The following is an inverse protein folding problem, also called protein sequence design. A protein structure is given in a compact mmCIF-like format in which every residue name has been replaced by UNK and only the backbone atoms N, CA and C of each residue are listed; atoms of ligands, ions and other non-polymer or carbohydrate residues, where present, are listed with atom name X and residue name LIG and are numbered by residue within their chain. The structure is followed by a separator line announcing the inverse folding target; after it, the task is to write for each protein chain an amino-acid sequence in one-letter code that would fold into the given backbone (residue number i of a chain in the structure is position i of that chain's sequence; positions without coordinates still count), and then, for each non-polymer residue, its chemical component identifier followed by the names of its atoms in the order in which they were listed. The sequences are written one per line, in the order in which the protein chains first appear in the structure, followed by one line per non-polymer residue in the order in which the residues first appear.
data_IF_177274149431
#
_entry.id   IF_177274149431
#
_cell.length_a   1.000
_cell.length_b   1.000
_cell.length_c   1.000
_cell.angle_alpha   90.00
_cell.angle_beta   90.00
_cell.angle_gamma   90.00
#
_symmetry.space_group_name_H-M   'P 1'
#
loop_
_entity.id
_entity.type
_entity.pdbx_description
1 polymer ?
#
# COMPACT_ATOMS: atom_id res chain seq x y z
N UNK A 1 18.18 -37.55 -22.12
CA UNK A 1 18.28 -36.84 -21.05
C UNK A 1 16.89 -35.85 -20.77
N UNK A 2 16.09 -36.61 -19.80
CA UNK A 2 14.70 -35.76 -19.67
C UNK A 2 14.87 -34.78 -18.27
N UNK A 3 13.64 -33.78 -18.79
CA UNK A 3 13.62 -32.68 -18.00
C UNK A 3 13.15 -33.26 -16.90
N UNK A 4 13.01 -32.45 -15.32
CA UNK A 4 12.73 -32.96 -14.55
C UNK A 4 11.37 -32.54 -14.23
N UNK A 5 10.60 -33.53 -13.52
CA UNK A 5 8.97 -33.07 -13.45
C UNK A 5 8.15 -32.22 -12.59
N UNK A 6 9.36 -31.34 -11.51
CA UNK A 6 8.35 -30.15 -11.60
C UNK A 6 9.05 -28.83 -12.41
N UNK A 7 9.27 -29.19 -13.98
CA UNK A 7 9.04 -27.75 -14.48
C UNK A 7 7.68 -28.08 -15.63
N UNK A 8 6.84 -28.64 -15.08
CA UNK A 8 5.61 -29.18 -16.12
C UNK A 8 4.17 -28.35 -15.48
N UNK A 9 4.57 -27.36 -14.29
CA UNK A 9 3.15 -26.96 -13.45
C UNK A 9 3.88 -25.51 -13.50
N UNK A 10 4.12 -24.49 -13.77
CA UNK A 10 4.08 -23.18 -14.37
C UNK A 10 2.96 -22.96 -15.02
N UNK A 11 2.09 -22.62 -14.68
CA UNK A 11 0.42 -22.33 -14.74
C UNK A 11 0.96 -21.14 -16.25
N UNK A 12 0.62 -21.12 -17.21
CA UNK A 12 0.58 -19.67 -17.61
C UNK A 12 0.05 -18.64 -17.14
N UNK A 13 1.06 -17.29 -17.07
CA UNK A 13 0.57 -16.37 -16.74
C UNK A 13 -0.84 -16.10 -17.24
N UNK A 14 -1.99 -15.35 -16.30
CA UNK A 14 -3.14 -14.97 -17.08
C UNK A 14 -3.30 -14.05 -18.10
N UNK A 15 -3.94 -14.12 -19.11
CA UNK A 15 -3.98 -12.93 -19.80
C UNK A 15 -4.20 -11.79 -19.42
N UNK A 16 -3.55 -10.12 -19.46
CA UNK A 16 -4.09 -8.58 -19.32
C UNK A 16 -5.47 -8.67 -19.02
N UNK A 17 -6.17 -8.23 -18.65
CA UNK A 17 -7.44 -7.66 -18.03
C UNK A 17 -8.06 -6.79 -19.19
N UNK A 18 -9.14 -7.50 -19.36
CA UNK A 18 -10.59 -6.81 -20.43
C UNK A 18 -10.54 -4.95 -19.76
N UNK A 19 -10.97 -4.33 -21.03
CA UNK A 19 -11.44 -3.18 -20.39
C UNK A 19 -12.85 -3.16 -19.84
N UNK A 20 -13.56 -4.21 -19.87
CA UNK A 20 -14.86 -4.69 -18.84
C UNK A 20 -14.63 -5.23 -17.72
N UNK A 21 -13.42 -5.51 -17.72
CA UNK A 21 -12.66 -6.62 -15.89
C UNK A 21 -12.19 -4.86 -14.95
N UNK A 22 -11.67 -4.41 -15.99
CA UNK A 22 -11.26 -3.41 -15.33
C UNK A 22 -11.89 -2.04 -14.91
N UNK A 23 -13.36 -1.75 -15.38
CA UNK A 23 -14.17 -0.78 -15.41
C UNK A 23 -15.14 -1.64 -14.12
N UNK A 24 -15.06 -3.04 -13.91
CA UNK A 24 -15.80 -3.69 -12.99
C UNK A 24 -15.11 -3.78 -11.89
N UNK A 25 -13.69 -3.83 -12.02
CA UNK A 25 -12.85 -3.43 -10.73
C UNK A 25 -13.09 -2.21 -10.01
N UNK A 26 -13.03 -1.30 -10.93
CA UNK A 26 -13.45 0.27 -10.33
C UNK A 26 -14.25 0.58 -9.49
N UNK A 27 -15.30 -0.12 -10.48
CA UNK A 27 -16.91 0.22 -9.48
C UNK A 27 -16.78 -0.74 -8.27
N UNK A 28 -16.04 -1.60 -8.43
CA UNK A 28 -16.45 -2.64 -7.55
C UNK A 28 -15.32 -1.90 -5.63
N UNK A 29 -13.89 -1.02 -6.00
CA UNK A 29 -13.34 -1.18 -5.46
C UNK A 29 -13.35 0.84 -4.83
N UNK A 30 -14.91 1.17 -5.94
CA UNK A 30 -14.73 2.55 -5.76
C UNK A 30 -14.10 3.54 -6.05
N UNK A 31 -12.93 3.18 -6.70
CA UNK A 31 -12.14 4.18 -7.37
C UNK A 31 -11.85 3.77 -8.61
N UNK A 32 -11.55 5.42 -9.30
CA UNK A 32 -10.83 4.64 -10.88
C UNK A 32 -8.65 4.60 -10.56
N UNK A 33 -8.53 3.95 -11.94
CA UNK A 33 -7.27 3.49 -11.58
C UNK A 33 -6.22 4.70 -12.28
N UNK A 34 -5.30 5.09 -11.57
CA UNK A 34 -4.24 6.19 -12.76
C UNK A 34 -4.33 5.38 -13.75
N UNK A 35 -3.94 6.46 -14.79
CA UNK A 35 -4.20 6.24 -16.59
C UNK A 35 -2.93 5.09 -16.75
N UNK A 36 -1.51 5.41 -15.87
CA UNK A 36 -0.77 4.26 -16.27
C UNK A 36 -0.58 3.13 -15.76
N UNK A 37 -1.44 3.17 -14.66
CA UNK A 37 -1.56 1.71 -14.10
C UNK A 37 -2.91 0.86 -14.87
N UNK A 38 -3.74 1.66 -15.65
CA UNK A 38 -5.00 0.99 -16.31
C UNK A 38 -4.29 0.78 -17.13
N UNK A 39 -3.46 0.83 -17.70
CA UNK A 39 -2.57 0.61 -19.48
C UNK A 39 -2.09 -0.67 -19.08
N UNK A 40 -1.04 -0.38 -18.07
CA UNK A 40 -0.99 -1.79 -17.48
C UNK A 40 -1.78 -2.84 -17.85
N UNK A 41 -2.89 -2.40 -16.67
CA UNK A 41 -3.54 -3.74 -16.56
C UNK A 41 -3.79 -4.18 -17.97
N UNK A 42 -4.55 -3.37 -18.66
CA UNK A 42 -5.19 -4.07 -20.08
C UNK A 42 -3.92 -4.39 -21.10
N UNK A 43 -2.30 -4.44 -20.68
CA UNK A 43 -1.48 -4.70 -21.43
C UNK A 43 -0.26 -5.82 -20.87
N UNK A 44 -0.37 -6.10 -19.54
CA UNK A 44 1.25 -6.41 -19.13
C UNK A 44 0.59 -6.91 -18.12
N UNK A 45 -0.70 -7.21 -17.21
CA UNK A 45 -1.24 -7.77 -15.72
C UNK A 45 -0.50 -8.94 -15.46
N UNK A 46 -0.18 -10.13 -16.24
CA UNK A 46 0.33 -11.18 -16.03
C UNK A 46 1.30 -11.22 -15.61
N UNK A 47 1.82 -11.35 -14.58
CA UNK A 47 3.22 -11.90 -13.86
C UNK A 47 4.27 -10.75 -13.59
N UNK A 48 4.64 -10.63 -12.72
CA UNK A 48 5.80 -9.56 -12.57
C UNK A 48 5.77 -9.47 -11.11
N UNK A 49 6.75 -8.34 -10.40
CA UNK A 49 7.11 -7.92 -8.92
C UNK A 49 5.74 -7.23 -8.49
N UNK A 50 4.73 -6.78 -9.39
CA UNK A 50 3.57 -5.94 -9.14
C UNK A 50 2.30 -6.88 -8.85
N UNK A 51 1.92 -6.63 -7.58
CA UNK A 51 0.85 -7.66 -6.88
C UNK A 51 -0.61 -7.49 -8.10
N UNK A 52 -0.58 -8.47 -8.25
CA UNK A 52 -2.07 -8.93 -9.41
C UNK A 52 -3.17 -8.60 -9.21
N UNK A 53 -3.75 -7.74 -9.95
CA UNK A 53 -5.46 -7.10 -9.75
C UNK A 53 -6.18 -8.49 -10.03
N UNK A 54 -6.81 -9.37 -9.35
CA UNK A 54 -7.34 -10.27 -9.79
C UNK A 54 -9.66 -10.36 -8.96
N UNK A 55 -9.91 -11.35 -9.47
CA UNK A 55 -11.38 -11.53 -9.14
C UNK A 55 -11.62 -12.90 -8.33
N UNK A 56 -11.74 -12.71 -6.70
CA UNK A 56 -11.94 -13.75 -5.82
C UNK A 56 -13.51 -13.80 -5.09
N UNK A 57 -13.03 -14.67 -4.67
CA UNK A 57 -14.47 -14.85 -3.81
C UNK A 57 -15.43 -13.51 -2.93
N UNK A 58 -14.01 -12.89 -2.60
CA UNK A 58 -14.58 -11.39 -1.91
C UNK A 58 -14.53 -10.24 -2.94
N UNK A 59 -14.57 -10.38 -4.32
CA UNK A 59 -14.68 -9.44 -5.45
C UNK A 59 -13.33 -8.99 -5.70
N UNK A 60 -13.13 -8.08 -6.03
CA UNK A 60 -11.79 -7.58 -6.60
C UNK A 60 -10.75 -7.57 -5.89
N UNK A 61 -9.37 -7.34 -5.69
CA UNK A 61 -8.33 -7.27 -4.66
C UNK A 61 -7.28 -7.94 -5.28
N UNK A 62 -6.05 -7.13 -5.12
CA UNK A 62 -4.47 -7.84 -5.06
C UNK A 62 -4.34 -8.92 -4.53
N UNK A 63 -3.58 -10.00 -5.50
CA UNK A 63 -2.82 -11.12 -4.76
C UNK A 63 -1.98 -10.89 -4.43
N UNK A 64 -1.71 -11.35 -3.53
CA UNK A 64 0.04 -11.05 -2.48
C UNK A 64 -0.20 -10.28 -1.40
N UNK A 65 -1.65 -9.03 -1.52
CA UNK A 65 -2.00 -8.18 -0.77
C UNK A 65 -2.78 -8.34 0.25
N UNK A 66 -2.09 -8.26 1.41
CA UNK A 66 -3.06 -7.94 2.62
C UNK A 66 -3.33 -6.51 3.60
N UNK A 67 -2.20 -5.59 2.94
CA UNK A 67 -1.88 -4.77 3.88
C UNK A 67 -3.27 -3.57 3.74
N UNK A 68 -3.80 -4.13 2.08
CA UNK A 68 -4.44 -2.70 1.93
C UNK A 68 -5.83 -2.95 2.23
N UNK A 69 -5.98 -1.55 3.43
CA UNK A 69 -7.64 -1.31 3.74
C UNK A 69 -8.73 -0.64 2.80
N UNK A 70 -9.25 -1.89 2.46
CA UNK A 70 -10.01 -1.17 1.46
C UNK A 70 -11.14 0.05 1.50
N UNK A 71 -11.50 -0.52 2.49
CA UNK A 71 -12.68 0.77 3.40
C UNK A 71 -11.92 2.49 3.34
N UNK A 72 -11.20 2.11 2.93
CA UNK A 72 -10.10 3.63 2.81
C UNK A 72 -9.49 4.18 1.70
N UNK A 73 -9.79 3.12 0.68
CA UNK A 73 -9.10 3.24 -1.05
C UNK A 73 -10.37 4.59 -1.50
N UNK A 74 -11.32 5.11 -1.41
CA UNK A 74 -11.90 6.21 -1.82
C UNK A 74 -11.57 7.66 -0.67
N UNK A 75 -10.86 7.53 -0.13
CA UNK A 75 -9.88 8.39 1.15
C UNK A 75 -9.06 8.64 0.24
N UNK A 76 -8.81 9.98 0.36
CA UNK A 76 -7.61 10.73 0.06
C UNK A 76 -6.42 10.07 0.80
N UNK A 77 -5.57 10.31 -0.19
CA UNK A 77 -3.92 9.88 0.50
C UNK A 77 -3.54 10.79 1.28
N UNK A 78 -3.54 11.13 2.31
CA UNK A 78 -2.82 12.11 3.52
C UNK A 78 -1.04 12.34 2.61
N UNK A 79 -1.10 13.44 2.87
CA UNK A 79 0.50 14.01 2.72
C UNK A 79 1.08 14.12 4.30
N UNK A 80 2.35 13.15 4.29
CA UNK A 80 2.79 12.74 5.58
C UNK A 80 3.08 14.42 6.86
N UNK A 81 3.23 15.23 6.01
CA UNK A 81 3.44 16.56 7.11
C UNK A 81 1.87 17.13 7.65
N UNK A 82 0.47 16.48 6.90
CA UNK A 82 -0.92 16.49 7.54
C UNK A 82 -1.02 16.10 8.75
N UNK A 83 -0.50 14.84 8.80
CA UNK A 83 -0.76 13.71 10.48
C UNK A 83 0.09 14.19 11.42
N UNK A 84 1.87 14.60 10.86
CA UNK A 84 2.76 14.71 12.02
C UNK A 84 2.87 15.47 13.24
N UNK A 85 1.87 16.76 13.31
CA UNK A 85 1.56 17.50 14.41
C UNK A 85 0.64 16.49 15.52
N UNK A 86 -0.04 15.90 14.53
CA UNK A 86 -1.23 14.86 15.87
C UNK A 86 -0.02 13.68 16.29
N UNK A 87 0.02 12.92 15.69
CA UNK A 87 0.97 11.93 15.25
C UNK A 87 1.96 12.29 16.63
N UNK A 88 3.02 13.54 16.70
CA UNK A 88 3.87 13.83 17.90
C UNK A 88 2.98 13.99 18.97
N UNK A 89 1.98 14.53 19.06
CA UNK A 89 0.52 14.62 20.28
C UNK A 89 0.33 13.44 20.91
N UNK A 90 -0.07 12.43 19.78
CA UNK A 90 -0.27 10.76 20.06
C UNK A 90 1.41 10.27 21.04
N UNK A 91 2.33 10.63 20.29
CA UNK A 91 3.62 9.80 20.82
C UNK A 91 3.81 10.66 22.86
N UNK A 92 3.75 12.02 22.74
CA UNK A 92 3.91 12.72 23.52
C UNK A 92 2.29 11.54 24.95
N UNK A 93 1.28 11.51 24.31
CA UNK A 93 0.35 11.15 25.18
C UNK A 93 0.33 9.79 25.43
N UNK A 94 1.41 8.76 25.28
CA UNK A 94 1.88 7.48 25.41
C UNK A 94 1.75 7.49 27.36
N UNK A 95 0.79 6.32 27.50
CA UNK A 95 0.81 6.05 28.65
C UNK A 95 2.04 5.17 29.30
N UNK A 96 2.24 5.91 30.24
CA UNK A 96 3.20 5.25 31.17
C UNK A 96 2.91 4.49 32.47
N UNK A 97 3.50 3.45 32.42
CA UNK A 97 2.64 2.53 33.34
C UNK A 97 2.96 3.57 35.16
N UNK A 98 3.67 4.07 35.36
CA UNK A 98 3.91 5.08 36.52
C UNK A 98 3.10 6.48 37.04
N UNK A 99 2.46 6.80 35.95
CA UNK A 99 1.58 7.86 35.71
C UNK A 99 0.19 7.28 36.78
N UNK A 100 -0.10 6.06 37.19
CA UNK A 100 -1.54 5.34 36.93
C UNK A 100 -1.40 4.55 38.63
N UNK A 101 -2.27 4.87 39.14
CA UNK A 101 -2.89 4.04 40.72
C UNK A 101 -2.65 2.80 40.54
N UNK A 102 -2.68 1.99 39.68
CA UNK A 102 -2.61 0.40 39.26
C UNK A 102 -2.24 -0.03 37.83
N UNK A 103 -2.17 -1.52 37.91
CA UNK A 103 -2.24 -1.66 36.51
C UNK A 103 -3.29 -1.97 35.76
N UNK A 104 -4.40 -1.85 36.20
CA UNK A 104 -5.47 -2.20 35.15
C UNK A 104 -5.94 -0.99 34.98
N UNK A 105 -5.94 0.55 35.94
CA UNK A 105 -5.97 1.71 35.33
C UNK A 105 -4.82 2.33 33.86
N UNK A 106 -3.88 1.37 33.76
CA UNK A 106 -2.74 1.86 32.94
C UNK A 106 -3.39 0.91 32.19
N UNK A 107 -3.45 -0.05 32.11
CA UNK A 107 -4.18 -0.93 30.93
C UNK A 107 -5.13 -0.50 29.82
N UNK A 108 -6.04 -0.30 30.58
CA UNK A 108 -7.38 0.63 30.01
C UNK A 108 -6.45 1.81 29.00
N UNK A 109 -5.94 3.07 30.02
CA UNK A 109 -5.38 3.76 29.24
C UNK A 109 -4.73 3.84 28.15
N UNK A 110 -3.80 2.95 27.95
CA UNK A 110 -2.91 2.23 26.73
C UNK A 110 -4.10 1.42 25.98
N UNK A 111 -4.94 0.70 25.90
CA UNK A 111 -5.61 0.17 25.14
C UNK A 111 -6.58 1.42 24.92
N UNK A 112 -6.75 2.49 24.94
CA UNK A 112 -7.60 3.62 24.29
C UNK A 112 -6.18 3.82 23.61
N UNK A 113 -5.29 4.55 24.14
CA UNK A 113 -4.00 4.88 23.66
C UNK A 113 -3.84 4.23 21.86
N UNK A 114 -3.54 2.55 22.05
CA UNK A 114 -3.34 2.08 21.15
C UNK A 114 -4.55 1.97 19.87
N UNK A 115 -5.56 1.75 20.40
CA UNK A 115 -6.84 1.84 19.70
C UNK A 115 -7.03 3.00 18.29
N UNK A 116 -6.70 4.35 19.49
CA UNK A 116 -6.11 5.45 18.55
C UNK A 116 -5.40 5.46 17.52
N UNK A 117 -4.21 5.23 17.98
CA UNK A 117 -3.31 5.17 17.22
C UNK A 117 -2.85 4.16 15.95
N UNK A 118 -3.44 3.14 16.24
CA UNK A 118 -3.90 1.81 15.25
C UNK A 118 -5.24 2.64 14.08
N UNK A 119 -5.95 3.67 14.66
CA UNK A 119 -6.65 4.19 13.58
C UNK A 119 -5.50 5.29 12.35
N UNK A 120 -4.82 5.98 13.16
CA UNK A 120 -3.89 6.69 12.84
C UNK A 120 -3.03 5.70 12.02
N UNK A 121 -2.58 4.82 11.92
CA UNK A 121 -1.54 3.98 11.14
C UNK A 121 -2.50 3.48 9.97
N UNK A 122 -3.87 3.12 10.63
CA UNK A 122 -4.33 3.06 9.28
C UNK A 122 -4.84 3.75 8.04
N UNK A 123 -5.03 5.07 8.56
CA UNK A 123 -5.04 6.40 7.89
C UNK A 123 -4.04 6.85 7.04
N UNK A 124 -2.77 6.53 7.77
CA UNK A 124 -1.17 6.84 7.00
C UNK A 124 -1.46 6.44 5.61
N UNK A 125 -1.95 5.03 5.04
CA UNK A 125 -1.95 4.49 3.73
C UNK A 125 -3.53 5.00 3.11
N UNK A 126 -4.49 5.88 3.50
CA UNK A 126 -5.77 5.82 3.04
C UNK A 126 -5.62 6.16 1.16
N UNK A 127 -6.34 5.61 0.41
CA UNK A 127 -6.37 5.88 -1.16
C UNK A 127 -4.92 5.00 -1.65
N UNK A 128 -4.16 4.29 -1.10
CA UNK A 128 -3.17 3.89 -1.88
C UNK A 128 -3.42 2.22 -1.64
N UNK A 129 -2.82 1.67 -2.67
CA UNK A 129 -2.43 0.41 -2.92
C UNK A 129 -1.59 -0.45 -2.62
N UNK A 130 -0.93 -1.53 -1.91
CA UNK A 130 0.63 -1.94 -1.37
C UNK A 130 0.29 -2.46 -3.08
N UNK A 131 1.22 -2.26 -4.05
CA UNK A 131 1.70 -2.50 -5.08
C UNK A 131 2.76 -3.98 -5.44
N UNK A 132 3.57 -3.92 -4.44
CA UNK A 132 4.68 -4.21 -4.39
C UNK A 132 5.48 -4.64 -3.14
N UNK A 133 5.79 -5.83 -2.21
CA UNK A 133 6.73 -6.55 -1.15
C UNK A 133 7.92 -6.29 -1.82
N UNK A 134 8.63 -5.62 -0.56
CA UNK A 134 10.08 -5.08 -1.09
C UNK A 134 10.67 -5.92 0.26
N UNK A 135 10.47 -7.22 0.86
CA UNK A 135 10.89 -7.33 1.72
C UNK A 135 11.32 -6.66 3.29
N UNK A 136 11.19 -7.55 4.57
CA UNK A 136 11.46 -6.84 5.75
C UNK A 136 9.99 -5.98 6.35
N UNK A 137 9.04 -5.83 5.51
CA UNK A 137 7.68 -5.38 5.67
C UNK A 137 7.73 -4.08 5.44
N UNK A 138 8.44 -3.94 4.60
CA UNK A 138 8.53 -2.95 3.37
C UNK A 138 7.87 -2.83 2.24
N UNK A 139 6.69 -2.08 1.78
CA UNK A 139 6.45 -1.82 0.42
C UNK A 139 6.12 -0.62 -0.18
N UNK A 140 5.88 -0.78 -1.68
CA UNK A 140 5.71 -0.05 -2.49
C UNK A 140 4.07 0.14 -2.83
N UNK A 141 4.18 1.33 -2.49
CA UNK A 141 2.14 2.16 -2.53
C UNK A 141 2.24 2.59 -3.98
N UNK A 142 1.10 2.56 -4.54
CA UNK A 142 0.76 3.28 -5.65
C UNK A 142 -0.35 4.32 -5.41
N UNK A 143 -0.47 5.25 -5.41
CA UNK A 143 -1.40 5.97 -4.78
C UNK A 143 -2.42 6.13 -6.05
N UNK A 144 -3.99 5.94 -5.71
CA UNK A 144 -5.33 5.71 -6.09
C UNK A 144 -6.27 6.82 -5.87
N UNK A 145 -6.01 7.63 -4.76
CA UNK A 145 -7.14 8.65 -4.85
C UNK A 145 -6.23 9.89 -3.83
N UNK A 146 -7.16 10.93 -3.85
CA UNK A 146 -6.66 12.38 -3.54
C UNK A 146 -5.36 13.27 -4.77
N UNK A 147 -5.08 14.44 -4.07
CA UNK A 147 -3.64 14.74 -5.19
C UNK A 147 -2.75 14.14 -5.30
N UNK A 148 -2.22 13.33 -4.78
CA UNK A 148 -1.10 12.90 -5.53
C UNK A 148 -1.04 11.47 -6.27
N UNK A 149 -2.29 10.83 -6.73
CA UNK A 149 -2.77 9.94 -7.24
C UNK A 149 -2.17 9.58 -8.55
N UNK A 150 -1.55 8.42 -8.78
CA UNK A 150 -0.80 7.99 -10.02
C UNK A 150 0.69 8.04 -9.42
N UNK A 151 1.12 8.81 -8.32
CA UNK A 151 2.35 8.69 -7.72
C UNK A 151 2.54 7.68 -7.05
N UNK A 152 3.95 7.10 -6.78
CA UNK A 152 4.83 5.79 -6.17
C UNK A 152 5.83 6.67 -4.90
N UNK A 153 5.58 5.42 -4.11
CA UNK A 153 5.72 6.18 -2.70
C UNK A 153 6.40 4.40 -1.91
N UNK A 154 6.80 4.77 -0.94
CA UNK A 154 7.73 4.01 -0.07
C UNK A 154 6.93 3.69 1.39
N UNK A 155 6.40 3.08 1.27
CA UNK A 155 5.99 2.38 3.09
C UNK A 155 7.18 1.64 3.88
N UNK A 156 7.65 3.05 4.25
CA UNK A 156 9.34 2.11 5.72
C UNK A 156 8.80 2.27 6.90
N UNK A 157 7.28 2.48 6.77
CA UNK A 157 7.09 2.42 8.67
C UNK A 157 7.90 1.64 9.47
N UNK A 158 7.99 0.32 8.88
CA UNK A 158 9.09 -1.09 9.68
C UNK A 158 10.04 -0.41 9.90
N UNK A 159 10.94 0.69 9.65
CA UNK A 159 12.08 1.42 10.17
C UNK A 159 11.95 2.96 10.86
N UNK A 160 11.75 3.47 10.26
CA UNK A 160 11.58 4.66 9.94
C UNK A 160 10.27 5.50 10.74
N UNK A 161 9.25 4.90 10.91
CA UNK A 161 7.94 5.29 11.02
C UNK A 161 7.02 5.93 10.02
N UNK A 162 7.96 6.12 8.73
CA UNK A 162 7.76 7.27 7.49
C UNK A 162 6.97 6.66 6.27
N UNK A 163 6.03 7.17 5.69
CA UNK A 163 6.09 7.23 4.11
C UNK A 163 6.73 8.12 3.08
N UNK A 164 7.45 7.63 2.54
CA UNK A 164 7.78 8.59 1.67
C UNK A 164 7.78 8.56 -0.01
N UNK A 165 7.77 9.96 -0.24
CA UNK A 165 7.76 9.58 -1.82
C UNK A 165 8.84 9.18 -2.80
N UNK A 166 8.52 8.77 -3.68
CA UNK A 166 9.84 7.89 -4.70
C UNK A 166 9.84 9.09 -5.64
N UNK A 167 11.40 9.69 -5.72
CA UNK A 167 11.87 10.30 -6.90
C UNK A 167 12.88 10.01 -7.86
N UNK A 168 12.32 11.03 -9.11
CA UNK A 168 13.22 10.59 -10.29
C UNK A 168 13.66 11.94 -10.55
N UNK A 169 15.03 12.31 -10.40
CA UNK A 169 15.60 13.72 -11.28
C UNK A 169 14.42 14.98 -10.23
N UNK A 170 14.30 14.91 -9.07
CA UNK A 170 13.62 16.14 -7.86
C UNK A 170 12.20 16.15 -8.41
N UNK A 171 11.87 15.09 -8.87
CA UNK A 171 9.75 15.15 -9.61
C UNK A 171 9.39 13.61 -8.66
N UNK A 172 8.15 13.70 -8.53
CA UNK A 172 7.56 12.34 -8.01
C UNK A 172 7.43 10.94 -9.12
N UNK A 173 7.43 10.10 -9.16
CA UNK A 173 7.63 8.92 -10.10
C UNK A 173 6.22 8.26 -10.24
N UNK A 174 6.15 8.32 -11.44
CA UNK A 174 4.80 7.50 -12.14
C UNK A 174 5.15 6.26 -12.25
N UNK A 175 3.60 5.02 -12.04
CA UNK A 175 3.44 4.06 -11.96
C UNK A 175 4.57 3.69 -13.21
N UNK A 176 4.65 3.84 -14.60
CA UNK A 176 5.49 3.51 -15.43
C UNK A 176 7.13 3.91 -15.56
N UNK A 177 7.12 4.87 -14.90
CA UNK A 177 8.85 5.48 -14.54
C UNK A 177 9.35 4.50 -13.44
N UNK A 178 8.18 3.69 -12.65
CA UNK A 178 8.54 3.03 -11.39
C UNK A 178 8.64 1.40 -11.91
N UNK A 179 8.13 1.12 -12.68
CA UNK A 179 7.56 -0.33 -13.38
C UNK A 179 9.03 -0.69 -13.64
N UNK A 180 9.63 -1.84 -13.17
CA UNK A 180 10.98 -2.32 -13.65
C UNK A 180 12.19 -2.34 -12.81
N UNK A 181 12.41 -0.90 -11.47
CA UNK A 181 13.11 -0.33 -10.68
C UNK A 181 12.95 -0.60 -9.52
N UNK A 182 13.96 -0.84 -8.80
CA UNK A 182 13.84 -0.86 -7.18
C UNK A 182 13.30 0.66 -6.94
N UNK A 183 12.33 0.07 -5.45
CA UNK A 183 11.88 1.32 -5.15
C UNK A 183 13.17 1.90 -3.86
N UNK A 184 13.93 1.19 -4.12
CA UNK A 184 15.03 1.46 -2.63
C UNK A 184 15.97 2.55 -3.91
N UNK A 185 16.48 2.21 -4.73
CA UNK A 185 17.02 3.21 -5.80
C UNK A 185 16.63 4.71 -6.12
N UNK A 186 15.14 4.88 -5.74
CA UNK A 186 14.39 6.29 -5.98
C UNK A 186 14.09 6.71 -4.72
N UNK A 187 14.79 6.55 -3.42
CA UNK A 187 14.74 7.40 -2.59
C UNK A 187 15.77 7.81 -2.11
N UNK A 188 14.88 9.30 -2.30
CA UNK A 188 15.89 10.38 -1.97
C UNK A 188 17.04 10.28 -0.08
N UNK A 189 18.16 9.51 -0.30
CA UNK A 189 18.56 9.53 0.87
C UNK A 189 19.00 11.02 1.79
#
# INVERSE_FOLDING_TARGET
MSRPAWEQYRSPAPPPLSESEVREAEEGLGITFPVEYRDYLLRHSAGGTVNRLCRGTAGWGWHGDSSTNYDLLATAFPHPDSYRAYEDELDDREPLEEDFPDHDAYQVAWNNWDAEYAVLQERKTSGAVFIQENGCGFSTLLIVTGPHRGTMWFDGRATCDQILPLSLDDRPVSFAAWLGRSSMDLLDW
#
